data_IF_166077422737
#
_entry.id   IF_166077422737
#
_cell.length_a   1.000
_cell.length_b   1.000
_cell.length_c   1.000
_cell.angle_alpha   90.00
_cell.angle_beta   90.00
_cell.angle_gamma   90.00
#
_symmetry.space_group_name_H-M   'P 1'
#
loop_
_entity.id
_entity.type
_entity.pdbx_description
1 polymer ?
#
# COMPACT_ATOMS: atom_id res chain seq x y z
N UNK A 1 1.83 12.55 24.12
CA UNK A 1 2.80 12.55 23.28
C UNK A 1 2.07 11.82 22.06
N UNK A 2 2.24 12.63 21.18
CA UNK A 2 1.74 11.32 20.05
C UNK A 2 2.38 10.30 19.60
N UNK A 3 1.79 8.26 20.01
CA UNK A 3 2.89 7.48 20.12
C UNK A 3 3.11 7.46 18.27
N UNK A 4 4.40 7.57 17.58
CA UNK A 4 4.93 6.71 16.72
C UNK A 4 4.19 5.54 16.69
N UNK A 5 3.74 5.06 15.52
CA UNK A 5 3.45 3.66 14.59
C UNK A 5 4.54 2.42 15.58
N UNK A 6 4.00 1.60 16.44
CA UNK A 6 4.89 0.79 16.76
C UNK A 6 5.05 -0.55 15.49
N UNK A 7 5.61 -1.49 15.42
CA UNK A 7 6.05 -2.53 14.41
C UNK A 7 4.45 -2.97 14.08
N UNK A 8 3.97 -3.65 14.74
CA UNK A 8 2.49 -4.40 14.87
C UNK A 8 1.76 -3.12 13.58
N UNK A 9 1.68 -2.33 14.36
CA UNK A 9 0.73 -1.10 13.45
C UNK A 9 1.41 -0.99 11.98
N UNK A 10 2.74 -1.04 11.59
CA UNK A 10 3.37 -0.84 10.39
C UNK A 10 2.89 -1.88 9.63
N UNK A 11 3.18 -2.81 10.91
CA UNK A 11 3.17 -4.15 9.62
C UNK A 11 1.60 -4.19 8.80
N UNK A 12 0.37 -4.37 10.13
CA UNK A 12 -0.77 -4.19 9.70
C UNK A 12 -1.04 -3.46 8.24
N UNK A 13 -0.49 -1.76 8.61
CA UNK A 13 -0.69 -0.87 7.50
C UNK A 13 -0.24 -1.48 5.79
N UNK A 14 1.04 -2.01 6.49
CA UNK A 14 1.55 -2.10 5.10
C UNK A 14 1.10 -3.22 4.27
N UNK A 15 0.15 -4.13 5.09
CA UNK A 15 -0.35 -5.60 4.68
C UNK A 15 -1.61 -4.71 3.67
N UNK A 16 -2.36 -4.32 4.20
CA UNK A 16 -3.74 -3.33 4.30
C UNK A 16 -3.33 -2.24 2.37
N UNK A 17 -2.11 -1.69 2.63
CA UNK A 17 -1.57 -0.95 1.40
C UNK A 17 -1.40 -1.70 0.75
N UNK A 18 -0.80 -3.04 0.44
CA UNK A 18 -0.45 -4.50 -0.52
C UNK A 18 -1.87 -4.92 -0.64
N UNK A 19 -2.80 -5.35 -0.05
CA UNK A 19 -4.54 -5.46 -0.57
C UNK A 19 -4.70 -4.37 -1.23
N UNK A 20 -5.10 -3.44 -0.50
CA UNK A 20 -6.16 -2.53 -1.28
C UNK A 20 -5.56 -2.03 -2.68
N UNK A 21 -4.12 -1.72 -2.81
CA UNK A 21 -3.25 -1.85 -3.83
C UNK A 21 -3.66 -2.70 -4.72
N UNK A 22 -3.21 -4.14 -4.35
CA UNK A 22 -3.68 -4.49 -5.18
C UNK A 22 -4.74 -4.69 -6.25
N UNK A 23 -6.05 -4.73 -5.38
CA UNK A 23 -7.16 -4.40 -5.96
C UNK A 23 -7.50 -3.45 -7.01
N UNK A 24 -7.42 -2.13 -6.22
CA UNK A 24 -7.50 -1.41 -7.10
C UNK A 24 -6.52 -1.21 -8.56
N UNK A 25 -5.53 -1.25 -8.24
CA UNK A 25 -4.42 -1.95 -9.34
C UNK A 25 -5.18 -2.93 -10.46
N UNK A 26 -5.67 -4.02 -10.00
CA UNK A 26 -6.36 -4.81 -10.85
C UNK A 26 -7.66 -4.32 -11.78
N UNK A 27 -8.39 -3.34 -10.87
CA UNK A 27 -9.72 -2.88 -11.44
C UNK A 27 -9.53 -1.73 -12.45
N UNK A 28 -8.72 -1.03 -11.83
CA UNK A 28 -8.17 0.93 -12.69
C UNK A 28 -7.53 0.51 -13.40
N UNK A 29 -6.29 -0.40 -13.43
CA UNK A 29 -4.91 0.34 -14.20
C UNK A 29 -4.18 0.88 -12.81
N UNK A 30 -2.60 0.46 -13.08
CA UNK A 30 -1.51 1.65 -12.62
C UNK A 30 -1.80 3.12 -13.04
N UNK A 31 -1.99 3.56 -13.88
CA UNK A 31 -2.50 5.04 -14.56
C UNK A 31 -3.21 5.65 -13.57
N UNK A 32 -4.59 4.92 -13.58
CA UNK A 32 -5.94 5.46 -12.83
C UNK A 32 -5.83 5.49 -11.24
N UNK A 33 -4.67 4.74 -10.78
CA UNK A 33 -5.08 4.44 -9.32
C UNK A 33 -3.90 5.45 -8.79
N UNK A 34 -4.83 6.01 -7.37
CA UNK A 34 -4.06 7.63 -6.74
C UNK A 34 -3.41 7.01 -5.63
N UNK A 35 -2.65 7.63 -4.83
CA UNK A 35 -1.76 7.14 -3.49
C UNK A 35 -3.56 7.55 -2.58
N UNK A 36 -4.17 8.86 -3.17
CA UNK A 36 -4.98 9.02 -2.12
C UNK A 36 -6.33 7.81 -1.98
N UNK A 37 -6.68 7.19 -3.20
CA UNK A 37 -7.60 6.14 -2.97
C UNK A 37 -7.21 4.94 -2.27
N UNK A 38 -6.03 4.68 -2.99
CA UNK A 38 -5.12 3.74 -1.97
C UNK A 38 -5.39 3.80 0.06
N UNK A 39 -4.98 5.01 -0.02
CA UNK A 39 -4.96 5.18 1.46
C UNK A 39 -6.28 5.27 2.70
N UNK A 40 -7.57 5.90 1.56
CA UNK A 40 -8.73 6.61 1.36
C UNK A 40 -9.17 4.80 1.77
N UNK A 41 -9.02 3.68 1.34
CA UNK A 41 -9.16 2.30 1.53
C UNK A 41 -9.17 1.96 2.83
N UNK A 42 -7.58 2.11 2.78
CA UNK A 42 -6.71 1.52 4.21
C UNK A 42 -7.46 2.36 5.46
N UNK A 43 -8.15 3.55 5.45
CA UNK A 43 -8.14 4.17 6.86
C UNK A 43 -7.08 5.40 6.89
N UNK A 44 -6.22 5.55 6.33
CA UNK A 44 -4.98 6.32 6.72
C UNK A 44 -4.98 7.82 5.98
N UNK A 45 -4.56 8.94 6.55
CA UNK A 45 -4.08 10.15 5.90
C UNK A 45 -3.11 9.68 4.71
N UNK A 46 -3.26 10.40 3.47
CA UNK A 46 -2.49 10.34 2.47
C UNK A 46 -0.94 10.55 2.96
N UNK A 47 -0.22 11.62 3.43
CA UNK A 47 0.80 11.72 4.33
C UNK A 47 1.52 10.63 4.76
N UNK A 48 0.52 9.62 6.12
CA UNK A 48 0.90 8.51 6.54
C UNK A 48 1.66 7.45 5.14
N UNK A 49 1.35 7.90 4.20
CA UNK A 49 1.76 6.89 2.93
C UNK A 49 3.17 6.65 2.78
N UNK A 50 3.50 7.83 2.82
CA UNK A 50 5.05 7.69 2.83
C UNK A 50 5.82 7.65 3.57
N UNK A 51 5.06 7.09 5.09
CA UNK A 51 6.55 6.26 5.96
C UNK A 51 6.18 4.80 5.50
N UNK A 52 6.08 4.55 4.90
CA UNK A 52 6.05 2.96 4.05
C UNK A 52 6.24 3.29 2.67
N UNK A 53 6.23 3.90 1.64
CA UNK A 53 6.74 3.86 0.09
C UNK A 53 6.87 5.31 0.01
N UNK A 54 7.82 5.25 -1.25
CA UNK A 54 8.35 6.68 -1.37
C UNK A 54 7.37 6.83 -2.50
N UNK A 55 6.65 5.93 -3.08
CA UNK A 55 5.88 6.19 -4.41
C UNK A 55 4.94 4.80 -4.58
N UNK A 56 4.27 5.37 -5.29
CA UNK A 56 3.03 4.27 -5.88
C UNK A 56 3.63 2.91 -6.91
N UNK A 57 4.97 3.33 -7.80
CA UNK A 57 5.61 2.72 -8.09
C UNK A 57 6.28 1.70 -7.33
N UNK A 58 6.84 2.18 -5.88
CA UNK A 58 7.02 0.78 -5.00
C UNK A 58 6.26 0.49 -4.56
N UNK A 59 5.37 0.15 -4.08
CA UNK A 59 4.17 -0.59 -3.79
C UNK A 59 3.26 -1.33 -4.74
N UNK A 60 3.33 -0.71 -6.02
CA UNK A 60 3.25 -1.74 -6.82
C UNK A 60 4.17 -2.74 -7.28
N UNK A 61 5.65 -1.94 -7.48
CA UNK A 61 6.78 -3.27 -7.32
C UNK A 61 6.41 -4.62 -6.22
N UNK A 62 6.04 -4.12 -5.27
CA UNK A 62 6.45 -4.98 -4.27
C UNK A 62 5.17 -5.86 -4.43
N UNK A 63 3.95 -5.53 -4.79
CA UNK A 63 2.82 -6.59 -5.27
C UNK A 63 3.09 -6.60 -5.81
N UNK A 64 3.83 -7.27 -7.24
CA UNK A 64 4.19 -8.30 -8.22
C UNK A 64 5.51 -8.92 -8.01
N UNK A 65 6.72 -8.62 -6.69
CA UNK A 65 7.15 -9.70 -6.37
C UNK A 65 6.60 -10.35 -5.21
N UNK A 66 5.74 -10.04 -4.71
CA UNK A 66 4.97 -11.01 -3.98
C UNK A 66 4.01 -12.10 -4.65
N UNK A 67 3.56 -11.46 -5.93
CA UNK A 67 2.53 -12.61 -6.68
C UNK A 67 3.54 -13.23 -7.55
N UNK A 68 4.37 -12.97 -7.63
CA UNK A 68 5.58 -13.90 -8.57
C UNK A 68 6.14 -14.84 -7.91
N UNK A 69 6.28 -14.97 -6.28
CA UNK A 69 6.57 -15.66 -5.28
C UNK A 69 5.87 -16.60 -5.25
N UNK A 70 4.19 -16.42 -5.05
CA UNK A 70 2.74 -17.00 -4.99
C UNK A 70 2.96 -18.53 -6.02
N UNK A 71 3.54 -17.75 -7.30
CA UNK A 71 3.60 -18.81 -8.68
C UNK A 71 4.72 -19.62 -8.70
N UNK A 72 5.69 -19.40 -8.09
CA UNK A 72 6.67 -20.35 -7.82
C UNK A 72 6.76 -21.30 -6.52
#
# INVERSE_FOLDING_TARGET
MPKGLNEYEKQEITNSLIEQGKILFSELGFQKTSINEITKKVGIAPGTFYKFYNSKEELYFEILEREEDQLR
#
